data_IF_213704197067
#
_entry.id   IF_213704197067
#
_cell.length_a   1.000
_cell.length_b   1.000
_cell.length_c   1.000
_cell.angle_alpha   90.00
_cell.angle_beta   90.00
_cell.angle_gamma   90.00
#
_symmetry.space_group_name_H-M   'P 1'
#
loop_
_entity.id
_entity.type
_entity.pdbx_description
1 polymer ?
#
# COMPACT_ATOMS: atom_id res chain seq x y z
N UNK A 1 1.01 19.59 0.82
CA UNK A 1 2.23 19.58 -0.05
C UNK A 1 3.62 18.98 1.31
N UNK A 2 3.60 17.93 0.90
CA UNK A 2 5.13 16.88 1.93
C UNK A 2 6.09 17.62 1.26
N UNK A 3 6.70 18.46 2.66
CA UNK A 3 8.34 19.16 2.53
C UNK A 3 9.59 18.37 1.85
N UNK A 4 9.00 17.19 2.40
CA UNK A 4 10.14 15.75 1.73
C UNK A 4 9.91 15.61 0.35
N UNK A 5 8.86 15.31 -0.31
CA UNK A 5 9.22 14.99 -1.92
C UNK A 5 10.51 15.62 -2.02
N UNK A 6 10.58 17.03 -2.25
CA UNK A 6 11.23 18.35 -3.27
C UNK A 6 12.75 17.92 -2.55
N UNK A 7 13.09 17.47 -1.36
CA UNK A 7 14.19 17.15 -0.71
C UNK A 7 14.64 16.18 -1.50
N UNK A 8 14.07 15.02 -1.72
CA UNK A 8 14.48 13.61 -2.10
C UNK A 8 14.52 13.37 -3.18
N UNK A 9 13.68 14.92 -4.23
CA UNK A 9 13.83 14.90 -5.82
C UNK A 9 15.21 15.30 -5.95
N UNK A 10 15.81 16.32 -4.78
CA UNK A 10 16.71 17.36 -5.28
C UNK A 10 18.35 16.23 -4.75
N UNK A 11 17.71 14.99 -4.06
CA UNK A 11 18.55 13.68 -3.72
C UNK A 11 18.65 13.18 -4.46
N UNK A 12 18.29 13.12 -6.43
CA UNK A 12 17.72 12.23 -7.18
C UNK A 12 17.61 11.12 -6.96
N UNK A 13 16.54 11.47 -5.93
CA UNK A 13 15.43 10.03 -5.89
C UNK A 13 14.41 10.01 -6.60
N UNK A 14 13.79 9.62 -7.51
CA UNK A 14 12.61 9.74 -8.60
C UNK A 14 11.33 9.41 -7.75
N UNK A 15 9.97 9.93 -8.46
CA UNK A 15 9.12 10.30 -7.70
C UNK A 15 8.31 9.25 -7.57
N UNK A 16 8.94 7.74 -8.88
CA UNK A 16 8.54 6.52 -8.83
C UNK A 16 9.20 5.45 -8.00
N UNK A 17 10.26 6.06 -7.29
CA UNK A 17 11.45 5.52 -6.70
C UNK A 17 10.89 5.81 -5.40
N UNK A 18 10.26 6.43 -4.76
CA UNK A 18 9.78 7.15 -3.64
C UNK A 18 8.22 6.15 -3.39
N UNK A 19 7.52 6.30 -4.12
CA UNK A 19 6.18 5.24 -4.30
C UNK A 19 6.64 4.43 -3.95
N UNK A 20 7.65 3.36 -4.69
CA UNK A 20 8.23 2.04 -4.62
C UNK A 20 8.85 1.96 -2.93
N UNK A 21 9.35 2.37 -2.62
CA UNK A 21 9.86 2.41 -1.47
C UNK A 21 8.56 2.55 0.00
N UNK A 22 7.65 3.38 -0.39
CA UNK A 22 6.11 3.43 0.44
C UNK A 22 5.77 2.10 0.29
N UNK A 23 5.42 1.37 -0.79
CA UNK A 23 4.95 0.32 -1.34
C UNK A 23 5.33 -0.82 -0.56
N UNK A 24 6.75 -0.90 -0.55
CA UNK A 24 7.44 -1.98 0.60
C UNK A 24 7.24 -1.56 2.16
N UNK A 25 7.20 -0.48 2.04
CA UNK A 25 7.45 -0.18 3.50
C UNK A 25 6.40 -0.61 4.15
N UNK A 26 4.96 -0.77 3.60
CA UNK A 26 3.76 -0.24 4.42
C UNK A 26 3.47 -2.29 4.37
N UNK A 27 3.40 -3.18 3.52
CA UNK A 27 3.98 -4.43 4.04
C UNK A 27 4.35 -5.03 5.04
N UNK A 28 5.68 -4.51 4.85
CA UNK A 28 6.97 -5.09 5.93
C UNK A 28 5.95 -4.56 7.79
N UNK A 29 5.54 -3.38 7.34
CA UNK A 29 5.16 -2.50 8.87
C UNK A 29 4.27 -3.14 9.51
N UNK A 30 3.23 -4.16 8.50
CA UNK A 30 1.81 -4.98 9.02
C UNK A 30 2.56 -6.16 8.86
N UNK A 31 3.43 -6.56 8.36
CA UNK A 31 3.94 -8.39 8.98
C UNK A 31 4.65 -7.96 9.70
N UNK A 32 5.34 -7.11 10.77
CA UNK A 32 6.23 -6.79 11.69
C UNK A 32 5.21 -6.91 12.89
N UNK A 33 4.34 -6.07 12.58
CA UNK A 33 3.12 -6.05 13.46
C UNK A 33 2.56 -7.31 14.01
N UNK A 34 2.29 -8.13 12.67
CA UNK A 34 1.73 -9.49 13.24
C UNK A 34 2.89 -10.69 14.37
N UNK A 35 4.31 -10.47 14.15
CA UNK A 35 4.97 -11.04 15.29
C UNK A 35 5.43 -9.80 16.52
N UNK A 36 4.98 -8.49 16.92
CA UNK A 36 5.05 -7.95 17.67
C UNK A 36 3.76 -7.87 18.66
N UNK A 37 3.50 -9.16 19.58
CA UNK A 37 1.72 -8.41 19.78
C UNK A 37 2.59 -8.41 21.47
N UNK A 38 3.02 -7.29 21.77
CA UNK A 38 3.53 -6.72 22.85
C UNK A 38 2.43 -5.19 23.49
N UNK A 39 2.46 -4.79 24.77
CA UNK A 39 2.06 -3.76 25.03
C UNK A 39 2.71 -2.51 24.54
N UNK A 40 3.25 -2.65 24.14
CA UNK A 40 4.28 -1.79 23.01
C UNK A 40 3.93 -1.18 21.55
N UNK A 41 2.95 -2.00 21.42
CA UNK A 41 2.49 -2.58 19.72
C UNK A 41 1.94 -0.79 18.90
N UNK A 42 1.30 -0.02 19.74
CA UNK A 42 1.07 1.34 19.23
C UNK A 42 2.64 2.04 19.11
N UNK A 43 3.39 1.78 19.18
CA UNK A 43 4.61 2.42 18.70
C UNK A 43 4.91 2.09 16.72
N UNK A 44 4.38 1.15 16.87
CA UNK A 44 4.43 0.83 15.04
C UNK A 44 3.42 1.23 14.17
N UNK A 45 2.43 1.74 14.51
CA UNK A 45 1.45 2.84 14.32
C UNK A 45 2.01 4.13 13.97
N UNK A 46 3.28 4.69 14.14
CA UNK A 46 4.25 5.64 14.29
C UNK A 46 5.04 5.25 13.02
N UNK A 47 5.20 4.19 13.18
CA UNK A 47 6.31 3.89 12.33
C UNK A 47 5.59 3.51 10.94
N UNK A 48 4.33 2.90 10.74
CA UNK A 48 3.29 3.25 9.50
C UNK A 48 2.76 4.62 9.20
N UNK A 49 2.36 5.78 10.22
CA UNK A 49 2.80 7.07 9.61
C UNK A 49 3.00 7.59 8.43
N UNK A 50 4.72 7.08 8.13
CA UNK A 50 5.34 8.18 7.02
C UNK A 50 4.42 7.49 5.85
N UNK A 51 4.07 6.11 5.94
CA UNK A 51 3.44 6.13 4.35
C UNK A 51 2.32 6.37 3.85
N UNK A 52 1.83 7.13 4.68
CA UNK A 52 0.08 7.84 4.39
C UNK A 52 0.22 9.03 3.31
N UNK A 53 1.59 10.10 3.44
CA UNK A 53 1.99 11.05 2.81
C UNK A 53 2.44 10.11 0.68
N UNK A 54 2.75 9.05 0.82
CA UNK A 54 3.04 7.96 -0.19
C UNK A 54 1.77 8.14 -1.15
N UNK A 55 0.56 7.90 -0.43
CA UNK A 55 -1.05 7.77 -1.51
C UNK A 55 -0.81 9.11 -1.78
N UNK A 56 -0.58 10.30 -1.32
CA UNK A 56 -0.66 11.51 -1.62
C UNK A 56 0.01 11.87 -3.05
N UNK A 57 1.25 11.34 -2.67
CA UNK A 57 2.49 11.38 -3.87
C UNK A 57 2.09 10.92 -5.21
N UNK A 58 1.50 9.53 -5.01
CA UNK A 58 0.91 8.33 -5.95
C UNK A 58 -0.04 8.99 -7.04
N UNK A 59 -1.19 9.87 -6.11
CA UNK A 59 -2.27 10.54 -6.52
C UNK A 59 -1.73 11.88 -7.17
N UNK A 60 -1.02 12.41 -7.21
CA UNK A 60 -0.47 13.70 -7.83
C UNK A 60 0.14 13.05 -9.00
N UNK A 61 1.22 12.27 -9.00
CA UNK A 61 1.65 11.70 -9.86
C UNK A 61 0.99 11.17 -11.02
N UNK A 62 -0.61 10.58 -10.63
CA UNK A 62 -1.39 10.03 -11.68
C UNK A 62 -1.99 11.00 -12.10
N UNK A 63 -1.90 11.98 -11.68
CA UNK A 63 -2.80 13.47 -11.92
C UNK A 63 -1.85 14.06 -13.35
N UNK A 64 -0.71 13.96 -13.09
CA UNK A 64 0.32 14.84 -14.28
C UNK A 64 0.41 14.00 -15.38
N UNK A 65 -0.24 12.49 -15.05
CA UNK A 65 0.39 11.66 -16.62
C UNK A 65 -1.02 12.01 -17.74
N UNK A 66 -2.18 12.47 -16.72
CA UNK A 66 -3.27 12.82 -18.03
C UNK A 66 -3.64 14.41 -18.43
N UNK A 67 -4.14 14.76 -19.15
CA UNK A 67 -4.06 16.72 -19.65
C UNK A 67 -4.89 17.07 -18.36
N UNK A 68 -4.66 18.16 -19.03
CA UNK A 68 -4.88 19.36 -17.65
C UNK A 68 -6.86 19.38 -17.35
N UNK A 69 -7.56 19.27 -18.66
CA UNK A 69 -8.50 19.16 -18.53
C UNK A 69 -9.29 17.60 -18.05
N UNK A 70 -8.66 16.42 -18.15
CA UNK A 70 -9.07 15.53 -17.28
C UNK A 70 -8.54 15.12 -15.65
N UNK A 71 -7.76 16.06 -15.35
CA UNK A 71 -6.96 15.82 -13.96
C UNK A 71 -8.30 15.71 -12.71
N UNK A 72 -9.40 16.41 -12.71
CA UNK A 72 -10.56 16.79 -11.90
C UNK A 72 -11.06 15.06 -12.02
N UNK A 73 -11.47 14.56 -13.41
CA UNK A 73 -12.00 13.04 -13.03
C UNK A 73 -10.74 12.17 -12.82
N UNK A 74 -9.71 12.36 -13.08
CA UNK A 74 -8.79 11.32 -12.96
C UNK A 74 -8.78 10.81 -11.44
N UNK A 75 -8.73 12.32 -10.51
CA UNK A 75 -8.73 12.31 -9.54
C UNK A 75 -9.97 12.11 -8.31
N UNK A 76 -11.00 12.14 -9.24
CA UNK A 76 -12.12 11.70 -8.48
C UNK A 76 -12.15 9.73 -8.63
N UNK A 77 -12.11 9.63 -9.79
CA UNK A 77 -11.88 8.03 -10.21
C UNK A 77 -10.90 7.08 -9.08
N UNK A 78 -9.63 8.08 -9.24
CA UNK A 78 -8.76 7.37 -7.94
C UNK A 78 -9.13 7.36 -6.75
N UNK A 79 -9.74 8.19 -6.21
CA UNK A 79 -10.48 8.80 -4.88
C UNK A 79 -11.43 7.42 -4.58
N UNK A 80 -12.04 7.53 -5.77
CA UNK A 80 -12.98 6.19 -5.94
C UNK A 80 -12.45 4.54 -5.65
N UNK A 81 -11.20 4.37 -6.23
CA UNK A 81 -10.68 3.24 -6.58
C UNK A 81 -10.05 3.40 -4.48
N UNK A 82 -9.63 3.61 -4.43
CA UNK A 82 -9.02 3.90 -2.86
C UNK A 82 -9.59 3.76 -2.28
N UNK A 83 -11.27 4.36 -1.97
CA UNK A 83 -11.88 4.28 -0.82
C UNK A 83 -12.76 3.25 -1.21
N UNK A 84 -13.34 2.53 -2.18
CA UNK A 84 -13.56 1.08 -2.28
C UNK A 84 -13.25 0.20 -2.22
N UNK A 85 -11.44 0.27 -2.68
CA UNK A 85 -10.41 -0.79 -2.53
C UNK A 85 -10.44 -0.85 -0.72
N UNK A 86 -10.10 -0.06 0.19
CA UNK A 86 -10.14 0.51 1.40
C UNK A 86 -11.60 -0.04 2.10
N UNK A 87 -13.04 0.10 1.57
CA UNK A 87 -13.87 -0.51 2.38
C UNK A 87 -13.66 -2.21 2.21
N UNK A 88 -13.59 -2.52 0.94
CA UNK A 88 -13.44 -4.01 0.32
C UNK A 88 -11.88 -5.25 1.54
N UNK A 89 -11.27 -4.16 1.55
CA UNK A 89 -10.10 -4.92 2.64
C UNK A 89 -10.77 -4.55 3.82
N UNK A 90 -11.43 -3.46 3.79
CA UNK A 90 -11.61 -3.54 5.91
C UNK A 90 -12.82 -4.65 6.11
N UNK A 91 -13.68 -4.65 4.92
CA UNK A 91 -15.24 -5.96 5.04
C UNK A 91 -14.50 -7.15 4.83
N UNK A 92 -13.46 -7.40 4.02
CA UNK A 92 -13.06 -8.67 3.73
C UNK A 92 -11.83 -9.09 5.29
N UNK A 93 -11.39 -8.60 6.06
CA UNK A 93 -10.55 -8.80 6.99
C UNK A 93 -11.89 -9.29 8.02
N UNK A 94 -12.97 -8.33 7.78
CA UNK A 94 -13.97 -8.92 8.89
C UNK A 94 -14.57 -10.39 8.91
N UNK A 95 -14.73 -10.11 7.37
CA UNK A 95 -15.26 -11.65 6.95
C UNK A 95 -14.10 -13.08 7.00
N UNK A 96 -12.75 -12.37 6.98
CA UNK A 96 -12.15 -13.27 7.27
C UNK A 96 -11.67 -13.94 8.75
N UNK A 97 -12.19 -12.52 9.72
CA UNK A 97 -11.75 -12.84 11.19
C UNK A 97 -13.19 -13.88 12.08
N UNK A 98 -13.91 -13.46 11.24
CA UNK A 98 -15.44 -14.48 11.57
C UNK A 98 -15.27 -15.74 10.87
N UNK A 99 -14.95 -16.21 9.66
CA UNK A 99 -14.73 -17.29 9.48
C UNK A 99 -13.32 -17.68 9.95
N UNK A 100 -12.19 -17.42 10.52
CA UNK A 100 -11.40 -18.23 11.24
C UNK A 100 -12.35 -18.33 13.34
N UNK A 101 -12.70 -17.40 13.31
CA UNK A 101 -13.80 -17.70 14.52
C UNK A 101 -14.61 -18.86 14.38
N UNK A 102 -15.38 -19.19 13.41
CA UNK A 102 -16.07 -20.56 12.95
C UNK A 102 -15.34 -21.44 13.29
N UNK A 103 -14.33 -21.55 12.52
CA UNK A 103 -13.35 -22.74 12.62
C UNK A 103 -12.83 -23.06 13.96
N UNK A 104 -13.24 -22.23 15.18
CA UNK A 104 -12.61 -22.08 16.85
C UNK A 104 -11.22 -21.74 17.04
N UNK A 105 -11.08 -21.24 15.92
CA UNK A 105 -9.31 -20.12 16.64
C UNK A 105 -10.01 -18.85 17.61
N UNK A 106 -8.93 -18.68 18.44
CA UNK A 106 -9.63 -17.65 19.78
C UNK A 106 -9.57 -16.21 18.87
N UNK A 107 -10.11 -15.50 19.52
CA UNK A 107 -10.64 -14.25 18.58
C UNK A 107 -9.45 -13.07 18.23
N UNK A 108 -7.98 -13.05 18.98
CA UNK A 108 -7.40 -12.68 18.57
C UNK A 108 -6.44 -13.74 17.76
N UNK A 109 -6.29 -15.02 17.42
CA UNK A 109 -5.43 -15.49 16.41
C UNK A 109 -6.53 -15.76 15.10
N UNK A 110 -7.61 -15.85 15.07
CA UNK A 110 -8.64 -15.16 13.94
C UNK A 110 -8.23 -13.81 13.31
N UNK A 111 -7.88 -12.94 14.49
CA UNK A 111 -7.78 -11.66 13.75
C UNK A 111 -5.99 -12.08 12.88
N UNK A 112 -5.63 -12.05 14.07
CA UNK A 112 -3.85 -12.17 13.53
C UNK A 112 -3.57 -12.91 12.22
N UNK A 113 -4.53 -13.87 11.45
CA UNK A 113 -5.06 -14.53 10.71
C UNK A 113 -5.21 -14.33 9.35
N UNK A 114 -6.53 -13.19 9.64
CA UNK A 114 -6.88 -12.10 8.73
C UNK A 114 -6.09 -11.04 8.14
N UNK A 115 -5.27 -10.75 9.07
CA UNK A 115 -3.62 -9.18 8.39
C UNK A 115 -2.89 -10.38 8.42
N UNK A 116 -2.59 -11.71 8.41
CA UNK A 116 -1.74 -12.30 7.77
C UNK A 116 -1.89 -12.42 6.13
N UNK A 117 -3.20 -12.70 5.61
CA UNK A 117 -4.07 -13.03 4.66
C UNK A 117 -4.40 -11.35 3.78
N UNK A 118 -3.80 -10.81 4.50
CA UNK A 118 -3.85 -9.29 3.71
C UNK A 118 -2.04 -8.96 3.55
N UNK A 119 -1.44 -9.43 4.39
CA UNK A 119 -0.22 -9.40 4.20
C UNK A 119 0.33 -9.79 2.61
N UNK A 120 -0.28 -11.25 3.09
CA UNK A 120 0.23 -12.33 1.44
C UNK A 120 -0.84 -11.72 0.46
N UNK A 121 -1.95 -11.29 0.48
CA UNK A 121 -2.27 -10.23 -1.04
C UNK A 121 -1.56 -9.04 -1.01
N UNK A 122 -0.97 -8.36 0.15
CA UNK A 122 -0.09 -7.44 -0.19
C UNK A 122 1.20 -7.61 -0.86
N UNK A 123 1.83 -8.37 -0.55
CA UNK A 123 3.27 -8.91 -1.25
C UNK A 123 2.91 -9.65 -2.89
N UNK A 124 1.89 -10.25 -2.52
CA UNK A 124 1.36 -10.92 -4.14
C UNK A 124 1.44 -9.66 -5.13
N UNK A 125 0.64 -8.48 -4.66
CA UNK A 125 0.36 -7.82 -5.48
C UNK A 125 2.01 -6.72 -5.30
N UNK A 126 2.57 -7.11 -4.63
CA UNK A 126 3.85 -5.91 -4.93
C UNK A 126 4.54 -7.10 -5.96
N UNK A 127 4.65 -8.14 -5.89
CA UNK A 127 5.43 -8.93 -6.79
C UNK A 127 4.71 -9.43 -8.15
N UNK A 128 3.97 -9.05 -8.61
CA UNK A 128 2.78 -9.07 -9.85
C UNK A 128 3.53 -7.37 -10.25
N UNK A 129 3.25 -6.44 -9.47
CA UNK A 129 3.77 -5.20 -9.99
C UNK A 129 5.20 -5.20 -10.45
N UNK A 130 5.95 -5.67 -9.78
CA UNK A 130 7.61 -5.43 -9.88
C UNK A 130 8.12 -6.81 -11.43
N UNK A 131 7.39 -7.53 -11.72
CA UNK A 131 7.22 -8.40 -12.66
C UNK A 131 7.03 -7.71 -13.57
N UNK A 132 5.50 -7.04 -13.54
CA UNK A 132 5.36 -6.28 -14.92
C UNK A 132 5.71 -5.32 -15.11
N UNK A 133 6.77 -4.27 -14.31
CA UNK A 133 7.49 -3.16 -14.50
C UNK A 133 8.89 -3.75 -15.19
N UNK A 134 9.55 -4.71 -14.85
CA UNK A 134 10.45 -5.21 -15.18
C UNK A 134 10.30 -5.82 -16.67
N UNK A 135 9.01 -6.81 -17.09
CA UNK A 135 9.39 -7.02 -18.59
C UNK A 135 8.93 -5.36 -19.47
N UNK A 136 8.21 -5.44 -18.62
CA UNK A 136 8.12 -3.33 -19.70
C UNK A 136 9.49 -2.91 -19.60
N UNK A 137 10.19 -2.91 -18.64
CA UNK A 137 11.63 -2.18 -19.03
C UNK A 137 12.30 -2.94 -19.94
N UNK A 138 12.74 -4.18 -20.20
CA UNK A 138 13.16 -5.19 -20.81
C UNK A 138 12.78 -4.93 -22.73
N UNK A 139 11.33 -4.58 -22.69
CA UNK A 139 11.03 -4.91 -24.06
C UNK A 139 11.71 -3.25 -24.52
N UNK A 140 11.43 -2.20 -23.97
CA UNK A 140 12.28 -1.15 -24.10
C UNK A 140 14.06 -1.00 -24.55
N UNK A 141 14.50 -1.87 -24.10
CA UNK A 141 16.11 -2.03 -24.59
C UNK A 141 16.17 -2.67 -25.41
N UNK A 142 15.43 -3.48 -26.05
CA UNK A 142 15.37 -4.53 -27.32
C UNK A 142 14.96 -4.00 -28.75
N UNK A 143 14.35 -2.68 -28.43
CA UNK A 143 13.42 -1.91 -29.83
C UNK A 143 14.93 -0.71 -29.84
#
# INVERSE_FOLDING_TARGET
MSLISPRLEKRGISLARQSLIAFVWFPLCLGTMLFWQTTEAWVMWLVLAPGVPAVILMQTQTALVFPRHLAGRVLTTFNLVMFGGAFCIQWGIGLLADLFAALKFNPQSALTLAFACLVVLQLSSLAWFLMRRNAATAIQLST
#
